data_IF_749747042480
#
_entry.id   IF_749747042480
#
_cell.length_a   1.000
_cell.length_b   1.000
_cell.length_c   1.000
_cell.angle_alpha   90.00
_cell.angle_beta   90.00
_cell.angle_gamma   90.00
#
_symmetry.space_group_name_H-M   'P 1'
#
loop_
_entity.id
_entity.type
_entity.pdbx_description
1 polymer ?
#
# COMPACT_ATOMS: atom_id res chain seq x y z
N UNK A 1 5.77 -5.70 -2.38
CA UNK A 1 7.59 -5.21 -2.60
C UNK A 1 7.67 -4.68 -4.25
N UNK A 2 8.40 -3.76 -4.26
CA UNK A 2 8.50 -2.93 -5.39
C UNK A 2 9.39 -1.84 -5.18
N UNK A 3 10.77 -2.21 -4.80
CA UNK A 3 11.86 -0.98 -4.50
C UNK A 3 11.69 0.29 -4.32
N UNK A 4 12.68 1.14 -4.40
CA UNK A 4 12.58 2.48 -4.48
C UNK A 4 11.88 3.04 -5.13
N UNK A 5 12.57 2.71 -6.43
CA UNK A 5 11.76 3.27 -7.71
C UNK A 5 10.39 2.29 -7.81
N UNK A 6 9.87 1.95 -7.12
CA UNK A 6 8.17 1.24 -6.76
C UNK A 6 7.72 2.19 -6.24
N UNK A 7 8.42 2.68 -5.13
CA UNK A 7 7.33 3.56 -4.25
C UNK A 7 7.53 4.86 -4.91
N UNK A 8 8.89 5.33 -5.12
CA UNK A 8 8.36 6.85 -5.74
C UNK A 8 7.63 7.01 -7.32
N UNK A 9 7.17 5.90 -7.79
CA UNK A 9 6.45 5.72 -8.64
C UNK A 9 4.98 5.50 -8.73
N UNK A 10 4.52 5.21 -7.46
CA UNK A 10 3.34 4.40 -6.73
C UNK A 10 2.73 3.04 -7.26
N UNK A 11 4.08 2.20 -7.17
CA UNK A 11 4.14 0.72 -8.23
C UNK A 11 4.27 -0.44 -6.54
N UNK A 12 4.14 0.43 -5.66
CA UNK A 12 4.41 -1.36 -4.38
C UNK A 12 2.88 -1.69 -4.54
N UNK A 13 3.46 -3.19 -4.35
CA UNK A 13 2.90 -4.22 -3.93
C UNK A 13 2.70 -4.25 -2.26
N UNK A 14 2.09 -4.09 -1.58
CA UNK A 14 1.41 -3.63 -0.47
C UNK A 14 0.51 -4.80 0.33
N UNK A 15 1.38 -5.70 0.98
CA UNK A 15 0.30 -6.80 1.88
C UNK A 15 0.34 -6.12 3.36
N UNK A 16 -0.89 -6.08 3.29
CA UNK A 16 -1.64 -5.76 4.49
C UNK A 16 -2.33 -6.43 5.79
N UNK A 17 -1.66 -6.96 7.00
CA UNK A 17 -1.84 -8.04 7.33
C UNK A 17 -2.23 -7.43 9.09
N UNK A 18 -3.52 -7.29 9.26
CA UNK A 18 -4.10 -6.66 10.58
C UNK A 18 -5.78 -6.63 10.68
N UNK A 19 -5.91 -6.18 12.03
CA UNK A 19 -7.40 -5.45 11.44
C UNK A 19 -7.67 -5.02 10.42
N UNK A 20 -8.95 -5.04 9.88
CA UNK A 20 -9.70 -4.00 8.95
C UNK A 20 -10.03 -2.76 9.37
N UNK A 21 -10.03 -2.69 10.95
CA UNK A 21 -10.20 -1.36 11.20
C UNK A 21 -8.92 0.05 10.70
N UNK A 22 -7.76 -1.02 10.91
CA UNK A 22 -6.83 -0.46 11.04
C UNK A 22 -6.05 0.08 9.41
N UNK A 23 -6.73 -1.42 8.78
CA UNK A 23 -6.33 -1.43 7.14
C UNK A 23 -7.27 0.17 6.55
N UNK A 24 -8.71 -0.02 7.01
CA UNK A 24 -9.64 1.41 6.05
C UNK A 24 -9.09 2.37 6.62
N UNK A 25 -7.99 3.15 7.80
CA UNK A 25 -7.57 3.96 8.21
C UNK A 25 -6.45 4.26 7.43
N UNK A 26 -5.74 3.15 6.92
CA UNK A 26 -4.09 3.23 6.11
C UNK A 26 -4.59 3.04 4.93
N UNK A 27 -5.78 2.90 4.15
CA UNK A 27 -6.16 2.46 2.20
C UNK A 27 -5.85 3.61 1.66
N UNK A 28 -6.08 4.92 2.26
CA UNK A 28 -6.20 6.49 1.74
C UNK A 28 -4.80 6.64 1.84
N UNK A 29 -3.89 6.09 2.28
CA UNK A 29 -2.33 6.64 2.29
C UNK A 29 -1.60 5.65 1.75
N UNK A 30 -2.20 4.06 1.56
CA UNK A 30 -1.84 2.81 0.89
C UNK A 30 -1.65 3.26 -0.49
N UNK A 31 -2.96 3.50 -0.80
CA UNK A 31 -3.34 3.81 -2.19
C UNK A 31 -2.71 4.84 -2.88
N UNK A 32 -2.06 5.74 -2.29
CA UNK A 32 -0.77 7.04 -2.93
C UNK A 32 0.10 6.14 -3.80
N UNK A 33 0.49 5.21 -2.72
CA UNK A 33 1.56 4.67 -3.38
C UNK A 33 1.96 3.00 -3.90
N UNK A 34 0.58 2.40 -3.57
CA UNK A 34 0.38 1.20 -3.95
C UNK A 34 -0.55 0.76 -5.44
N UNK A 35 0.31 0.38 -5.95
CA UNK A 35 -0.18 -0.29 -7.84
C UNK A 35 -1.36 -1.08 -7.49
N UNK A 36 -1.28 -2.34 -6.00
CA UNK A 36 -2.24 -3.14 -5.55
C UNK A 36 -2.22 -3.16 -4.05
N UNK A 37 -3.36 -2.95 -3.98
CA UNK A 37 -3.35 -3.49 -1.72
C UNK A 37 -3.87 -4.09 -1.40
N UNK A 38 -3.89 -5.46 -0.93
CA UNK A 38 -4.49 -6.39 -0.78
C UNK A 38 -4.13 -7.38 0.53
#
# INVERSE_FOLDING_TARGET
SGGQAGAENGQLSIMCGGDPADYARAEPVLAAYARICA
#
